data_IF_716604808896
#
_entry.id   IF_716604808896
#
_cell.length_a   1.000
_cell.length_b   1.000
_cell.length_c   1.000
_cell.angle_alpha   90.00
_cell.angle_beta   90.00
_cell.angle_gamma   90.00
#
_symmetry.space_group_name_H-M   'P 1'
#
loop_
_entity.id
_entity.type
_entity.pdbx_description
1 polymer ?
#
# COMPACT_ATOMS: atom_id res chain seq x y z
N UNK A 1 -5.71 2.56 -12.45
CA UNK A 1 -7.43 2.03 -11.88
C UNK A 1 -6.32 1.09 -10.74
N UNK A 2 -6.93 0.86 -9.87
CA UNK A 2 -6.90 0.01 -8.24
C UNK A 2 -7.63 -1.52 -8.66
N UNK A 3 -9.11 -1.48 -9.60
CA UNK A 3 -9.85 -2.47 -9.76
C UNK A 3 -9.96 -2.58 -11.46
N UNK A 4 -9.71 -3.59 -12.02
CA UNK A 4 -9.94 -4.58 -13.01
C UNK A 4 -11.20 -4.10 -12.95
N UNK A 5 -12.28 -3.33 -14.17
CA UNK A 5 -13.75 -3.36 -14.37
C UNK A 5 -14.04 -4.98 -14.52
N UNK A 6 -15.47 -4.93 -13.83
CA UNK A 6 -16.40 -5.92 -13.47
C UNK A 6 -16.35 -7.06 -14.42
N UNK A 7 -16.89 -6.71 -15.55
CA UNK A 7 -16.86 -7.28 -17.07
C UNK A 7 -15.53 -6.80 -18.07
N UNK A 8 -14.47 -6.92 -17.59
CA UNK A 8 -14.14 -6.79 -18.59
C UNK A 8 -13.33 -8.38 -19.11
N UNK A 9 -12.91 -8.01 -20.46
CA UNK A 9 -13.21 -9.39 -21.27
C UNK A 9 -11.95 -9.73 -21.23
N UNK A 10 -10.73 -10.60 -20.58
CA UNK A 10 -9.66 -11.50 -20.55
C UNK A 10 -9.45 -12.44 -21.41
N UNK A 11 -10.00 -12.05 -22.55
CA UNK A 11 -9.89 -12.90 -23.95
C UNK A 11 -9.07 -12.68 -25.03
N UNK A 12 -8.84 -10.53 -24.51
CA UNK A 12 -7.99 -10.06 -25.46
C UNK A 12 -6.40 -10.11 -24.82
N UNK A 13 -6.47 -10.56 -23.68
CA UNK A 13 -4.92 -10.90 -22.64
C UNK A 13 -4.81 -12.25 -22.41
N UNK A 14 -3.83 -12.32 -23.88
CA UNK A 14 -3.46 -14.15 -23.75
C UNK A 14 -2.20 -14.22 -22.80
N UNK A 15 -2.39 -15.14 -21.93
CA UNK A 15 -1.34 -15.45 -20.77
C UNK A 15 -1.44 -14.78 -19.88
N UNK A 16 -2.32 -13.49 -20.06
CA UNK A 16 -2.72 -12.89 -18.35
C UNK A 16 -2.70 -14.08 -16.88
N UNK A 17 -1.96 -14.46 -16.17
CA UNK A 17 -2.58 -15.73 -14.99
C UNK A 17 -2.52 -15.02 -13.52
N UNK A 18 -2.65 -13.84 -13.50
CA UNK A 18 -3.04 -12.98 -11.99
C UNK A 18 -3.18 -11.34 -12.31
N UNK A 19 -3.75 -10.99 -11.51
CA UNK A 19 -4.16 -9.40 -11.03
C UNK A 19 -3.73 -8.90 -10.43
N UNK A 20 -3.24 -7.41 -10.62
CA UNK A 20 -2.73 -6.59 -9.64
C UNK A 20 -3.37 -6.00 -9.08
N UNK A 21 -3.65 -5.70 -7.94
CA UNK A 21 -4.21 -4.58 -6.63
C UNK A 21 -3.40 -4.31 -5.89
N UNK A 22 -3.20 -2.71 -6.56
CA UNK A 22 -2.59 -1.95 -5.56
C UNK A 22 -3.50 -0.95 -5.26
N UNK A 23 -3.42 -0.54 -3.94
CA UNK A 23 -4.18 0.22 -2.67
C UNK A 23 -3.91 0.69 -1.25
N UNK A 24 -4.22 1.97 -1.18
CA UNK A 24 -3.68 3.05 -0.11
C UNK A 24 -4.19 2.16 1.21
N UNK A 25 -3.04 2.28 2.22
CA UNK A 25 -3.47 1.72 3.29
C UNK A 25 -4.89 2.28 4.21
N UNK A 26 -4.75 3.38 4.06
CA UNK A 26 -5.66 3.78 4.35
C UNK A 26 -7.85 3.08 3.89
N UNK A 27 -7.28 3.26 2.74
CA UNK A 27 -8.42 2.21 2.25
C UNK A 27 -9.12 1.12 3.11
N UNK A 28 -8.09 0.03 3.48
CA UNK A 28 -8.15 -1.10 4.03
C UNK A 28 -8.12 -0.80 6.27
N UNK A 29 -7.47 0.09 6.55
CA UNK A 29 -7.28 0.44 7.57
C UNK A 29 -7.91 2.08 8.30
N UNK A 30 -9.24 2.50 7.77
CA UNK A 30 -9.62 3.49 8.28
C UNK A 30 -9.14 4.21 9.84
N UNK A 31 -9.30 3.25 10.84
CA UNK A 31 -9.46 3.36 12.47
C UNK A 31 -8.34 2.24 12.39
N UNK A 32 -7.71 2.37 13.64
CA UNK A 32 -6.91 1.70 14.13
C UNK A 32 -7.30 0.39 14.68
N UNK A 33 -7.11 -0.85 13.86
CA UNK A 33 -7.75 -2.27 14.37
C UNK A 33 -8.83 -2.62 13.46
N UNK A 34 -9.60 -1.60 12.69
CA UNK A 34 -10.30 -1.62 11.83
C UNK A 34 -9.93 -1.88 10.90
N UNK A 35 -10.56 -3.17 10.22
CA UNK A 35 -10.00 -3.50 8.56
C UNK A 35 -11.20 -4.08 7.96
N UNK A 36 -11.19 -3.12 6.65
CA UNK A 36 -12.00 -3.20 5.67
C UNK A 36 -11.22 -4.39 4.73
N UNK A 37 -11.43 -5.27 5.00
CA UNK A 37 -10.56 -6.15 4.28
C UNK A 37 -11.71 -7.23 2.90
N UNK A 38 -13.11 -6.38 3.22
CA UNK A 38 -13.92 -6.84 1.61
C UNK A 38 -13.52 -5.99 0.84
N UNK A 39 -12.65 -5.00 1.03
CA UNK A 39 -12.57 -4.30 -0.28
C UNK A 39 -11.82 -5.38 -1.80
N UNK A 40 -10.70 -5.93 -0.65
CA UNK A 40 -9.83 -6.89 -1.37
C UNK A 40 -10.53 -8.12 -1.78
N UNK A 41 -11.01 -9.12 -0.30
CA UNK A 41 -11.56 -10.18 -0.73
C UNK A 41 -12.92 -10.56 -1.52
N UNK A 42 -13.48 -8.90 -1.83
CA UNK A 42 -14.62 -9.22 -2.97
C UNK A 42 -13.57 -9.18 -4.53
N UNK A 43 -12.62 -8.52 -4.76
CA UNK A 43 -12.07 -8.53 -6.42
C UNK A 43 -10.87 -10.03 -6.05
N UNK A 44 -10.57 -10.37 -5.01
CA UNK A 44 -9.90 -11.62 -4.72
C UNK A 44 -10.95 -12.85 -5.64
N UNK A 45 -12.43 -13.17 -5.02
CA UNK A 45 -13.48 -13.90 -5.23
C UNK A 45 -13.62 -13.80 -6.78
N UNK A 46 -14.06 -12.81 -7.09
CA UNK A 46 -13.70 -12.25 -8.72
C UNK A 46 -12.92 -12.88 -9.40
N UNK A 47 -11.23 -12.54 -9.64
CA UNK A 47 -10.83 -13.33 -9.92
C UNK A 47 -9.86 -14.59 -10.05
N UNK A 48 -10.50 -15.04 -9.04
CA UNK A 48 -9.69 -16.65 -8.70
C UNK A 48 -10.57 -17.33 -8.91
N UNK A 49 -12.03 -16.86 -8.97
CA UNK A 49 -12.93 -18.11 -9.85
C UNK A 49 -13.05 -17.80 -10.90
N UNK A 50 -12.01 -16.84 -11.74
CA UNK A 50 -11.79 -17.18 -13.13
C UNK A 50 -10.48 -17.75 -13.40
N UNK A 51 -9.81 -18.31 -12.24
CA UNK A 51 -8.27 -19.27 -12.41
C UNK A 51 -7.58 -18.11 -12.34
N UNK A 52 -7.42 -16.95 -11.89
CA UNK A 52 -6.78 -15.85 -11.91
C UNK A 52 -5.71 -15.85 -10.19
N UNK A 53 -4.76 -15.47 -10.73
CA UNK A 53 -4.04 -15.17 -8.83
C UNK A 53 -3.91 -13.64 -9.12
N UNK A 54 -3.78 -13.23 -8.02
CA UNK A 54 -3.48 -12.28 -7.34
C UNK A 54 -2.02 -11.93 -6.71
N UNK A 55 -2.07 -10.44 -7.20
CA UNK A 55 -1.05 -10.00 -6.91
C UNK A 55 -0.74 -8.57 -6.25
N UNK A 56 -0.15 -8.12 -4.50
CA UNK A 56 -0.21 -7.11 -4.01
C UNK A 56 0.49 -6.59 -3.94
N UNK A 57 0.02 -4.86 -3.77
CA UNK A 57 0.68 -3.24 -3.60
C UNK A 57 -0.08 -2.67 -2.18
N UNK A 58 0.53 -2.81 -1.22
CA UNK A 58 0.08 -1.55 -0.59
C UNK A 58 1.03 -0.43 -0.46
N UNK A 59 0.18 1.09 -1.11
CA UNK A 59 0.80 2.07 -0.73
C UNK A 59 0.65 2.89 0.56
N UNK A 60 1.91 3.50 0.86
CA UNK A 60 1.77 4.42 2.06
C UNK A 60 1.71 6.24 1.68
N UNK A 61 1.55 6.37 0.28
CA UNK A 61 1.63 7.85 0.05
C UNK A 61 1.08 7.54 -1.87
N UNK A 62 0.12 8.00 -1.64
CA UNK A 62 -0.34 8.27 -2.75
C UNK A 62 -0.35 10.00 -3.46
N UNK A 63 -0.13 10.26 -4.92
CA UNK A 63 -0.18 12.07 -5.09
C UNK A 63 -1.35 12.40 -5.95
N UNK A 64 -2.21 11.59 -6.51
CA UNK A 64 -2.80 11.47 -7.83
C UNK A 64 -4.19 11.96 -7.67
N UNK A 65 -5.02 12.77 -6.58
CA UNK A 65 -6.15 12.28 -6.42
C UNK A 65 -6.45 13.34 -5.15
N UNK A 66 -6.91 14.86 -5.34
CA UNK A 66 -7.17 15.40 -3.64
C UNK A 66 -8.27 15.16 -3.25
N UNK A 67 -9.60 14.91 -4.30
CA UNK A 67 -10.72 15.26 -3.73
C UNK A 67 -11.52 14.04 -2.89
N UNK A 68 -9.98 12.69 -2.73
CA UNK A 68 -10.46 11.88 -1.87
C UNK A 68 -9.55 11.91 -0.87
N UNK A 69 -10.15 11.81 0.72
CA UNK A 69 -9.11 11.72 2.01
C UNK A 69 -7.98 10.65 2.03
N UNK A 70 -8.62 9.20 1.42
CA UNK A 70 -7.48 8.31 1.42
C UNK A 70 -6.24 8.36 0.27
N UNK A 71 -6.54 8.99 -0.39
CA UNK A 71 -5.50 9.69 -1.29
C UNK A 71 -4.63 11.01 -0.77
N UNK A 72 -5.10 11.92 0.00
CA UNK A 72 -4.42 12.68 0.45
C UNK A 72 -3.65 11.97 2.25
N UNK A 73 -4.48 11.31 2.51
CA UNK A 73 -3.55 10.51 3.34
C UNK A 73 -3.56 8.86 3.23
N UNK A 74 -3.07 8.97 1.83
CA UNK A 74 -2.71 6.70 1.69
C UNK A 74 -1.84 5.70 2.58
N UNK A 75 -1.10 7.03 3.56
CA UNK A 75 -1.51 6.64 5.25
C UNK A 75 -2.49 6.62 5.76
N UNK A 76 -2.91 6.23 6.73
CA UNK A 76 -3.89 6.37 7.41
C UNK A 76 -3.74 7.53 8.39
N UNK A 77 -4.75 8.53 8.41
CA UNK A 77 -4.34 10.12 8.94
C UNK A 77 -4.30 9.46 10.66
N UNK A 78 -4.88 8.39 11.51
CA UNK A 78 -4.85 8.40 12.62
C UNK A 78 -3.47 7.97 13.16
N UNK A 79 -2.68 7.32 11.84
CA UNK A 79 -0.97 6.99 12.26
C UNK A 79 -0.10 8.72 12.28
N UNK A 80 -0.55 9.49 11.86
CA UNK A 80 -0.27 11.13 12.03
C UNK A 80 -0.69 11.64 13.06
N UNK A 81 -2.12 11.27 13.51
CA UNK A 81 -2.39 11.47 14.64
C UNK A 81 -2.05 11.15 15.97
N UNK A 82 -1.58 9.70 16.11
CA UNK A 82 -0.65 9.17 16.81
C UNK A 82 0.60 9.42 17.28
N UNK A 83 1.45 10.66 16.11
CA UNK A 83 2.48 11.25 16.30
C UNK A 83 3.15 10.93 15.28
N UNK A 84 2.96 10.40 14.60
CA UNK A 84 4.04 9.65 13.52
C UNK A 84 4.43 10.99 13.17
N UNK A 85 5.83 11.42 12.32
CA UNK A 85 6.26 12.39 11.69
C UNK A 85 6.19 12.59 10.05
N UNK A 86 5.78 13.90 9.51
CA UNK A 86 5.66 13.22 8.30
C UNK A 86 5.12 14.85 7.65
N UNK A 87 4.20 15.30 6.39
CA UNK A 87 4.48 16.67 5.88
C UNK A 87 3.65 16.51 4.98
N UNK A 88 2.99 17.40 4.38
CA UNK A 88 2.07 17.64 3.04
C UNK A 88 3.25 18.51 1.61
N UNK A 89 3.62 17.36 0.92
CA UNK A 89 4.41 17.65 -0.21
C UNK A 89 3.83 17.80 -1.54
N UNK A 90 4.40 18.27 -2.19
CA UNK A 90 4.14 18.34 -3.83
C UNK A 90 5.52 18.87 -4.41
N UNK A 91 5.98 17.84 -5.20
CA UNK A 91 7.43 18.07 -6.33
C UNK A 91 8.48 19.22 -5.69
N UNK A 92 8.82 19.04 -4.47
CA UNK A 92 9.87 19.07 -3.36
C UNK A 92 9.14 20.19 -2.59
N UNK A 93 8.09 20.36 -2.33
CA UNK A 93 7.54 22.15 -1.86
C UNK A 93 6.59 21.53 -0.75
N UNK A 94 6.89 21.90 0.37
CA UNK A 94 5.81 21.80 1.69
C UNK A 94 4.69 22.45 1.06
N UNK A 95 3.72 22.22 1.47
CA UNK A 95 2.13 22.67 1.21
C UNK A 95 1.40 22.51 2.21
N UNK A 96 0.06 22.96 1.89
CA UNK A 96 -1.44 23.19 2.84
C UNK A 96 -1.92 21.77 3.24
N UNK A 97 -2.72 21.61 3.80
CA UNK A 97 -3.46 20.53 4.48
C UNK A 97 -3.67 19.27 3.62
N UNK A 98 -4.21 20.14 2.59
CA UNK A 98 -5.18 19.30 1.60
C UNK A 98 -4.37 18.45 0.13
N UNK A 99 -2.48 18.68 0.42
CA UNK A 99 -2.10 18.16 -0.66
C UNK A 99 -1.62 16.81 0.27
N UNK A 100 -1.09 15.71 -0.69
CA UNK A 100 -0.98 14.43 0.06
C UNK A 100 0.50 14.40 1.33
N UNK A 101 -0.19 13.70 2.23
CA UNK A 101 0.69 13.71 3.56
C UNK A 101 1.49 12.68 2.83
N UNK A 102 3.04 12.90 3.19
CA UNK A 102 3.87 11.61 2.87
C UNK A 102 4.42 11.75 4.57
N UNK A 103 4.46 10.17 4.82
CA UNK A 103 5.19 10.30 6.13
C UNK A 103 6.58 10.47 5.99
N UNK A 104 7.24 10.44 7.43
CA UNK A 104 9.01 10.33 7.13
C UNK A 104 8.92 9.15 7.20
N UNK A 105 9.55 7.82 6.15
CA UNK A 105 9.39 6.79 6.41
C UNK A 105 10.31 5.95 7.39
N UNK A 106 11.13 6.94 8.07
CA UNK A 106 11.94 6.18 9.07
C UNK A 106 11.22 6.85 10.48
N UNK A 107 10.70 7.53 10.49
CA UNK A 107 9.86 7.61 11.57
C UNK A 107 9.23 6.24 12.44
N UNK A 108 9.57 6.32 13.99
CA UNK A 108 9.35 5.02 14.79
C UNK A 108 8.11 4.68 14.99
N UNK A 109 7.20 5.72 14.75
CA UNK A 109 6.05 5.37 15.53
C UNK A 109 5.62 4.95 14.19
N UNK A 110 5.51 5.59 12.64
CA UNK A 110 5.32 5.28 11.43
C UNK A 110 5.53 3.81 11.38
N UNK A 111 6.53 3.42 11.64
CA UNK A 111 7.29 1.87 11.17
C UNK A 111 6.60 0.55 11.98
N UNK A 112 6.50 1.72 13.55
CA UNK A 112 5.47 0.83 14.10
C UNK A 112 4.04 0.23 13.94
N UNK A 113 3.05 1.27 13.51
CA UNK A 113 1.71 1.30 13.09
C UNK A 113 2.14 0.08 11.81
N UNK A 114 3.00 0.51 10.80
CA UNK A 114 2.88 -0.36 9.61
C UNK A 114 3.38 -1.99 10.12
N UNK A 115 4.05 -2.19 10.80
CA UNK A 115 4.24 -3.74 11.24
C UNK A 115 3.45 -4.40 11.25
N UNK A 116 2.18 -3.36 12.26
CA UNK A 116 1.00 -4.12 12.85
C UNK A 116 0.31 -4.17 11.74
N UNK A 117 -0.05 -3.69 10.80
CA UNK A 117 -0.80 -3.38 10.11
C UNK A 117 -0.46 -4.59 8.97
N UNK A 118 0.80 -5.07 8.78
CA UNK A 118 1.45 -5.81 7.97
C UNK A 118 1.30 -7.36 8.46
N UNK A 119 1.13 -7.20 9.57
CA UNK A 119 0.91 -8.31 10.51
C UNK A 119 -0.67 -8.80 10.29
N UNK A 120 -1.22 -8.27 10.61
CA UNK A 120 -2.84 -8.42 9.83
C UNK A 120 -2.95 -8.36 8.55
N UNK A 121 -2.25 -7.37 7.85
CA UNK A 121 -2.20 -8.25 6.63
C UNK A 121 -2.06 -9.94 6.14
N UNK A 122 -0.50 -9.91 6.26
CA UNK A 122 -0.40 -11.44 6.36
C UNK A 122 -0.74 -12.19 7.24
N UNK A 123 -1.48 -12.38 8.55
CA UNK A 123 -2.04 -13.08 8.79
C UNK A 123 -3.51 -14.09 7.87
N UNK A 124 -4.00 -12.88 7.07
CA UNK A 124 -5.14 -13.03 6.11
C UNK A 124 -4.33 -13.79 5.17
N UNK A 125 -3.39 -13.27 3.93
CA UNK A 125 -3.14 -13.47 2.89
C UNK A 125 -1.99 -13.93 2.80
N UNK A 126 -1.06 -14.26 3.53
CA UNK A 126 0.39 -15.14 3.15
C UNK A 126 0.38 -16.43 2.84
N UNK A 127 0.75 -16.84 1.82
CA UNK A 127 0.65 -18.24 1.51
C UNK A 127 -0.38 -18.78 1.16
N UNK A 128 -1.85 -17.74 0.79
CA UNK A 128 -3.05 -18.40 0.10
C UNK A 128 -2.38 -18.62 -1.37
N UNK A 129 -2.86 -19.83 -2.05
CA UNK A 129 -2.47 -20.38 -3.26
C UNK A 129 -2.32 -19.83 -4.38
N UNK A 130 -3.39 -18.64 -4.42
CA UNK A 130 -3.69 -17.50 -5.51
C UNK A 130 -2.62 -16.58 -5.31
N UNK A 131 -2.19 -15.85 -4.04
CA UNK A 131 -1.21 -15.03 -4.15
C UNK A 131 -0.12 -15.19 -4.77
N UNK A 132 0.24 -14.57 -5.87
CA UNK A 132 1.45 -14.50 -6.50
C UNK A 132 2.84 -14.04 -5.93
N UNK A 133 2.53 -12.86 -5.64
CA UNK A 133 3.48 -12.39 -4.75
C UNK A 133 2.91 -10.97 -4.03
N UNK A 134 4.39 -10.44 -3.24
CA UNK A 134 3.36 -9.01 -2.77
C UNK A 134 4.77 -7.82 -2.87
N UNK A 135 4.42 -6.95 -3.29
CA UNK A 135 5.63 -6.15 -3.46
C UNK A 135 5.83 -5.33 -2.25
N UNK A 136 7.12 -5.14 -2.01
CA UNK A 136 7.29 -4.14 -1.09
C UNK A 136 7.05 -2.68 -1.01
N UNK A 137 5.76 -2.55 -1.07
CA UNK A 137 5.45 -1.05 -1.62
C UNK A 137 5.28 -0.23 -0.28
N UNK A 138 5.99 -0.25 0.75
CA UNK A 138 5.20 0.66 1.99
C UNK A 138 6.35 2.01 1.92
N UNK A 139 7.10 1.77 0.76
CA UNK A 139 8.33 3.19 0.80
C UNK A 139 8.13 3.92 -0.45
N UNK A 140 7.99 5.19 -0.34
CA UNK A 140 8.01 6.21 -1.35
C UNK A 140 6.50 6.37 -2.47
N UNK A 141 6.92 7.45 -3.12
CA UNK A 141 5.28 7.84 -4.04
C UNK A 141 4.99 6.36 -4.46
N UNK A 142 3.37 5.59 -4.07
CA UNK A 142 3.00 5.22 -5.34
C UNK A 142 3.72 3.74 -4.30
N UNK A 143 4.61 3.79 -3.30
CA UNK A 143 5.47 2.52 -2.84
C UNK A 143 6.57 2.33 -4.74
N UNK A 144 6.98 3.24 -5.24
CA UNK A 144 7.98 2.77 -5.67
C UNK A 144 9.26 3.17 -5.17
N UNK A 145 10.00 3.50 -4.73
CA UNK A 145 10.90 3.91 -4.00
C UNK A 145 11.64 4.79 -4.12
N UNK A 146 10.93 6.25 -4.50
CA UNK A 146 11.27 7.18 -4.60
C UNK A 146 10.30 8.07 -3.96
N UNK A 147 10.77 9.61 -4.04
CA UNK A 147 9.36 10.29 -3.51
C UNK A 147 9.70 11.76 -3.77
N UNK A 148 10.25 11.61 -5.58
CA UNK A 148 10.31 12.26 -6.52
C UNK A 148 8.99 13.44 -6.52
N UNK A 149 7.54 12.69 -7.15
CA UNK A 149 6.21 13.51 -6.52
C UNK A 149 5.96 14.30 -5.46
N UNK A 150 6.78 13.55 -4.21
CA UNK A 150 6.46 13.85 -2.83
C UNK A 150 7.32 15.38 -2.22
N UNK A 151 8.17 14.84 -1.41
CA UNK A 151 8.87 15.80 -0.34
C UNK A 151 10.40 15.82 -1.56
N UNK A 152 10.73 15.08 -2.30
CA UNK A 152 12.14 14.91 -2.99
C UNK A 152 13.38 14.48 -1.87
N UNK A 153 13.23 14.15 -1.14
CA UNK A 153 13.60 13.57 0.20
C UNK A 153 14.69 12.32 -0.45
N UNK A 154 15.88 12.73 -0.22
CA UNK A 154 17.30 11.32 -0.02
C UNK A 154 16.57 10.66 1.10
N UNK A 155 16.37 9.55 1.35
CA UNK A 155 16.32 8.89 3.10
C UNK A 155 17.58 7.78 2.90
N UNK A 156 18.30 7.54 4.08
CA UNK A 156 19.10 6.73 4.27
C UNK A 156 19.18 4.87 3.81
N UNK A 157 19.98 4.10 3.25
CA UNK A 157 19.44 2.75 2.84
C UNK A 157 19.05 1.92 4.25
N UNK A 158 19.24 2.26 5.23
CA UNK A 158 18.59 1.76 6.62
C UNK A 158 17.14 1.63 6.78
N UNK A 159 16.70 2.75 6.19
CA UNK A 159 15.39 2.97 6.06
C UNK A 159 14.73 2.38 5.15
N UNK A 160 15.15 2.06 4.02
CA UNK A 160 14.32 1.19 2.63
C UNK A 160 14.70 -0.09 3.45
N UNK A 161 15.63 -0.84 4.22
CA UNK A 161 16.45 -1.89 4.56
C UNK A 161 14.96 -2.29 5.93
N UNK A 162 14.35 -1.09 6.96
CA UNK A 162 13.74 -1.50 7.61
C UNK A 162 12.12 -1.73 6.81
N UNK A 163 12.29 -1.31 5.76
CA UNK A 163 10.86 -1.59 4.76
C UNK A 163 11.06 -2.80 4.75
N UNK A 164 11.84 -2.98 3.83
CA UNK A 164 12.04 -4.85 3.82
C UNK A 164 12.15 -5.56 4.59
N UNK A 165 12.86 -5.43 5.73
CA UNK A 165 12.75 -6.23 7.19
C UNK A 165 11.13 -6.58 7.41
N UNK A 166 10.62 -5.55 7.58
CA UNK A 166 9.26 -5.88 7.92
C UNK A 166 8.19 -6.80 7.18
N UNK A 167 8.39 -6.47 5.55
CA UNK A 167 7.66 -7.74 4.79
C UNK A 167 8.47 -8.89 5.03
N UNK A 168 9.43 -9.19 4.97
CA UNK A 168 10.07 -10.09 5.18
C UNK A 168 9.62 -10.99 6.78
N UNK A 169 9.44 -9.95 7.17
CA UNK A 169 9.05 -10.05 8.94
C UNK A 169 8.08 -11.21 8.77
N UNK A 170 6.79 -10.80 8.04
CA UNK A 170 5.33 -11.26 8.28
C UNK A 170 5.05 -12.03 7.14
N UNK A 171 5.76 -11.86 6.01
CA UNK A 171 5.49 -12.48 4.57
C UNK A 171 6.48 -14.10 4.49
N UNK A 172 6.18 -15.05 5.01
CA UNK A 172 6.87 -16.25 5.04
C UNK A 172 6.61 -17.03 3.82
N UNK A 173 5.38 -17.02 3.04
CA UNK A 173 5.10 -18.14 2.35
C UNK A 173 4.67 -17.56 1.02
N UNK A 174 4.87 -16.41 0.50
CA UNK A 174 4.37 -15.50 -0.37
C UNK A 174 5.99 -15.11 -0.58
N UNK A 175 5.72 -14.73 -2.10
CA UNK A 175 7.11 -14.21 -2.71
C UNK A 175 6.92 -12.56 -2.43
N UNK A 176 8.15 -12.05 -2.20
CA UNK A 176 7.87 -10.78 -2.36
C UNK A 176 8.73 -10.52 -3.61
#
# INVERSE_FOLDING_TARGET
KYLVERDEDLTTFPGMDHVYLRIAWSYLEPLEGHFRWWILDEAIARWTSRGLGVAFRISCKETSNRDLIEQVFATPRWVRDSGAKGGHWSEGQPGPEDWPWEPDFGDPIFLQKLDAFLAAFAARYDGRPWVRYVDIGSFGDWGEGHTWAGSRRTFDREVLERHVDLHLKHFRRSQL
#
